data_IF_428222108774
#
_entry.id   IF_428222108774
#
_cell.length_a   1.000
_cell.length_b   1.000
_cell.length_c   1.000
_cell.angle_alpha   90.00
_cell.angle_beta   90.00
_cell.angle_gamma   90.00
#
_symmetry.space_group_name_H-M   'P 1'
#
loop_
_entity.id
_entity.type
_entity.pdbx_description
1 polymer ?
#
# COMPACT_ATOMS: atom_id res chain seq x y z
N UNK A 1 -23.17 -26.99 7.42
CA UNK A 1 -23.72 -25.53 8.45
C UNK A 1 -22.29 -25.26 9.37
N UNK A 2 -21.99 -24.11 8.42
CA UNK A 2 -20.89 -23.35 9.43
C UNK A 2 -21.53 -21.97 10.28
N UNK A 3 -21.55 -22.43 11.58
CA UNK A 3 -21.59 -20.95 12.63
C UNK A 3 -20.49 -20.73 13.00
N UNK A 4 -19.86 -19.80 12.66
CA UNK A 4 -18.63 -18.68 13.35
C UNK A 4 -19.18 -17.90 14.39
N UNK A 5 -18.33 -18.71 15.41
CA UNK A 5 -18.32 -17.85 16.92
C UNK A 5 -16.88 -16.64 16.93
N UNK A 6 -17.29 -15.38 16.79
CA UNK A 6 -16.12 -14.43 17.31
C UNK A 6 -15.66 -14.80 18.32
N UNK A 7 -14.13 -15.37 18.87
CA UNK A 7 -14.26 -15.53 20.07
C UNK A 7 -12.63 -14.97 20.04
N UNK A 8 -12.45 -13.46 20.78
CA UNK A 8 -11.39 -12.47 20.63
C UNK A 8 -11.39 -11.80 19.24
N UNK A 9 -10.99 -10.53 19.31
CA UNK A 9 -10.85 -10.04 17.99
C UNK A 9 -9.73 -10.40 16.94
N UNK A 10 -8.78 -11.00 17.50
CA UNK A 10 -7.79 -11.78 16.95
C UNK A 10 -7.96 -13.23 16.14
N UNK A 11 -9.22 -13.64 16.44
CA UNK A 11 -9.09 -15.34 16.00
C UNK A 11 -10.33 -15.79 15.44
N UNK A 12 -10.90 -15.87 14.69
CA UNK A 12 -11.67 -16.91 14.06
C UNK A 12 -11.74 -17.98 14.14
N UNK A 13 -12.80 -18.87 14.85
CA UNK A 13 -13.15 -20.62 14.88
C UNK A 13 -13.99 -20.96 13.80
N UNK A 14 -13.07 -21.69 12.67
CA UNK A 14 -14.72 -21.87 12.20
C UNK A 14 -14.58 -23.69 11.80
N UNK A 15 -16.00 -24.17 12.72
CA UNK A 15 -16.48 -25.42 13.14
C UNK A 15 -17.15 -26.13 11.45
N UNK A 16 -16.73 -27.26 10.73
CA UNK A 16 -17.21 -28.00 10.02
C UNK A 16 -17.49 -29.21 9.88
N UNK A 17 -18.91 -29.62 9.97
CA UNK A 17 -19.78 -30.78 10.25
C UNK A 17 -19.45 -30.90 8.82
N UNK A 18 -19.37 -32.66 9.16
CA UNK A 18 -19.81 -33.37 7.66
C UNK A 18 -20.03 -35.27 8.37
N UNK A 19 -21.31 -35.81 7.68
CA UNK A 19 -20.94 -36.91 8.23
C UNK A 19 -21.17 -37.49 10.10
N UNK A 20 -21.35 -36.63 10.88
CA UNK A 20 -21.27 -36.66 12.12
C UNK A 20 -19.51 -36.76 12.70
N UNK A 21 -18.88 -35.85 11.70
CA UNK A 21 -17.46 -35.30 12.53
C UNK A 21 -17.33 -33.75 12.31
N UNK A 22 -17.03 -33.22 13.54
CA UNK A 22 -16.73 -32.36 13.63
C UNK A 22 -15.16 -31.54 13.73
N UNK A 23 -14.78 -30.99 12.46
CA UNK A 23 -13.78 -30.33 12.27
C UNK A 23 -13.33 -28.88 12.83
N UNK A 24 -12.22 -28.36 13.58
CA UNK A 24 -11.74 -27.39 14.22
C UNK A 24 -10.64 -26.75 13.26
N UNK A 25 -10.91 -25.35 13.00
CA UNK A 25 -9.97 -24.84 12.46
C UNK A 25 -9.57 -23.56 12.87
N UNK A 26 -9.00 -22.92 13.29
CA UNK A 26 -8.25 -21.84 14.07
C UNK A 26 -7.79 -20.98 13.06
N UNK A 27 -8.50 -19.81 12.79
CA UNK A 27 -7.60 -18.92 11.95
C UNK A 27 -7.19 -17.76 12.58
N UNK A 28 -5.55 -16.97 13.04
CA UNK A 28 -5.05 -16.17 13.31
C UNK A 28 -5.37 -14.96 12.18
N UNK A 29 -6.08 -13.90 12.67
CA UNK A 29 -6.53 -12.76 12.07
C UNK A 29 -5.27 -11.87 11.66
N UNK A 30 -4.54 -11.96 12.61
CA UNK A 30 -3.32 -10.63 12.23
C UNK A 30 -2.45 -11.34 11.30
N UNK A 31 -2.08 -12.90 11.43
CA UNK A 31 -0.95 -13.66 10.37
C UNK A 31 -1.85 -13.29 9.04
N UNK A 32 -3.11 -13.68 9.14
CA UNK A 32 -3.61 -13.01 7.77
C UNK A 32 -3.47 -11.99 6.70
N UNK A 33 -4.02 -10.81 7.85
CA UNK A 33 -3.98 -9.79 7.56
C UNK A 33 -2.26 -9.36 7.26
N UNK A 34 -1.22 -9.70 8.05
CA UNK A 34 -0.15 -9.31 7.82
C UNK A 34 0.37 -10.06 6.55
N UNK A 35 0.39 -11.26 6.58
CA UNK A 35 0.13 -11.80 5.02
C UNK A 35 -0.25 -11.22 3.71
N UNK A 36 -1.30 -10.66 3.65
CA UNK A 36 -1.74 -9.63 2.70
C UNK A 36 -1.19 -8.69 2.59
N UNK A 37 -0.43 -7.66 3.68
CA UNK A 37 0.35 -6.73 3.55
C UNK A 37 1.53 -6.30 3.72
N UNK A 38 2.83 -7.73 3.54
CA UNK A 38 4.16 -7.88 3.79
C UNK A 38 4.30 -7.11 2.27
N UNK A 39 3.75 -6.68 1.40
CA UNK A 39 4.39 -6.28 0.01
C UNK A 39 4.15 -4.58 0.05
N UNK A 40 3.41 -4.46 1.14
CA UNK A 40 3.16 -2.48 1.04
C UNK A 40 4.10 -2.47 2.67
N UNK A 41 4.43 -0.67 2.15
CA UNK A 41 4.52 -0.34 3.09
C UNK A 41 3.92 0.29 4.29
N UNK A 42 4.36 -0.53 5.38
CA UNK A 42 3.48 0.18 6.40
C UNK A 42 4.17 1.57 7.33
N UNK A 43 2.52 2.49 7.10
CA UNK A 43 2.18 3.45 7.62
C UNK A 43 2.14 4.70 6.62
N UNK A 44 1.65 5.88 7.18
CA UNK A 44 1.48 6.67 5.72
C UNK A 44 2.83 7.38 5.24
N UNK A 45 2.24 8.73 4.37
CA UNK A 45 3.54 9.68 4.13
C UNK A 45 4.71 9.63 5.11
N UNK A 46 5.76 10.31 4.75
CA UNK A 46 6.70 11.10 5.80
C UNK A 46 6.14 12.25 6.34
N UNK A 47 6.44 13.21 7.55
CA UNK A 47 5.77 14.54 7.52
C UNK A 47 6.66 15.05 6.27
N UNK A 48 7.83 15.23 6.07
CA UNK A 48 8.31 15.81 5.17
C UNK A 48 9.22 15.05 4.08
N UNK A 49 8.97 15.34 2.79
CA UNK A 49 9.48 14.50 1.53
C UNK A 49 11.14 14.27 1.87
N UNK A 50 11.26 12.81 1.99
CA UNK A 50 12.42 12.30 1.58
C UNK A 50 12.79 12.05 0.32
N UNK A 51 14.17 12.24 -0.16
CA UNK A 51 14.79 11.71 -1.76
C UNK A 51 14.50 10.15 -1.89
N UNK A 52 14.76 9.38 -0.24
CA UNK A 52 14.22 7.64 -0.68
C UNK A 52 12.55 7.82 -0.95
N UNK A 53 11.47 8.50 0.20
CA UNK A 53 9.85 8.03 -0.44
C UNK A 53 9.84 8.50 -1.80
N UNK A 54 10.51 10.20 -2.09
CA UNK A 54 10.33 10.47 -3.65
C UNK A 54 10.03 9.58 -4.48
N UNK A 55 11.37 8.86 -4.59
CA UNK A 55 12.12 7.36 -5.29
C UNK A 55 11.01 6.67 -5.27
N UNK A 56 10.33 5.96 -4.46
CA UNK A 56 9.81 5.11 -3.86
C UNK A 56 8.11 5.40 -4.63
N UNK A 57 7.53 6.99 -4.50
CA UNK A 57 6.51 7.38 -5.12
C UNK A 57 6.46 6.98 -6.16
N UNK A 58 7.48 7.39 -7.15
CA UNK A 58 8.06 7.22 -8.89
C UNK A 58 8.36 5.79 -8.78
N UNK A 59 8.30 5.36 -8.34
CA UNK A 59 8.94 3.30 -8.87
C UNK A 59 9.79 3.92 -9.45
N UNK A 60 11.00 4.59 -9.17
CA UNK A 60 12.43 5.03 -9.86
C UNK A 60 13.61 4.48 -8.43
N UNK A 61 14.49 4.20 -8.81
CA UNK A 61 15.87 4.69 -8.30
C UNK A 61 16.40 5.97 -7.84
N UNK A 62 16.79 6.61 -6.52
CA UNK A 62 16.79 7.79 -6.23
C UNK A 62 17.83 8.34 -6.80
N UNK A 63 18.34 7.26 -7.86
CA UNK A 63 20.10 8.38 -8.72
C UNK A 63 19.58 8.37 -9.89
N UNK A 64 17.80 8.22 -10.50
CA UNK A 64 17.19 8.19 -11.74
C UNK A 64 17.78 9.39 -12.55
N UNK A 65 17.56 9.62 -14.08
CA UNK A 65 17.87 10.58 -14.47
C UNK A 65 16.89 12.26 -14.56
N UNK A 66 16.78 13.00 -14.81
CA UNK A 66 15.82 13.63 -14.97
C UNK A 66 14.49 13.35 -15.98
N UNK A 67 15.46 12.98 -16.83
CA UNK A 67 14.31 11.82 -17.92
C UNK A 67 13.40 11.02 -17.43
N UNK A 68 13.73 9.84 -16.48
CA UNK A 68 13.01 9.14 -16.32
C UNK A 68 12.18 9.57 -15.12
N UNK A 69 12.55 10.76 -14.23
CA UNK A 69 11.65 11.40 -13.21
C UNK A 69 10.60 12.11 -14.18
N UNK A 70 10.69 12.86 -15.05
CA UNK A 70 9.48 12.74 -16.23
C UNK A 70 8.84 12.52 -16.67
N UNK A 71 8.81 11.20 -17.11
CA UNK A 71 8.28 10.07 -17.60
C UNK A 71 7.48 9.44 -16.59
N UNK A 72 8.09 9.52 -15.43
CA UNK A 72 7.42 8.04 -14.31
C UNK A 72 6.10 9.36 -13.61
N UNK A 73 6.70 10.72 -13.85
CA UNK A 73 5.58 11.26 -13.32
C UNK A 73 4.95 11.83 -13.82
N UNK A 74 5.28 11.49 -15.37
CA UNK A 74 3.39 12.16 -16.22
C UNK A 74 2.64 10.77 -16.18
N UNK A 75 2.99 9.76 -15.98
CA UNK A 75 2.41 8.04 -16.19
C UNK A 75 1.63 7.80 -14.83
N UNK A 76 2.09 7.94 -13.40
CA UNK A 76 1.52 8.12 -12.50
C UNK A 76 0.60 9.44 -12.47
N UNK A 77 1.01 10.48 -12.49
CA UNK A 77 -0.06 11.44 -12.30
C UNK A 77 -0.95 11.69 -13.54
N UNK A 78 -1.46 10.93 -14.24
CA UNK A 78 -2.71 10.81 -15.37
C UNK A 78 -2.95 9.53 -14.56
N UNK A 79 -2.85 8.57 -13.80
CA UNK A 79 -3.66 7.53 -12.97
C UNK A 79 -4.31 8.52 -12.19
N UNK A 80 -3.46 9.12 -11.34
CA UNK A 80 -3.84 9.78 -9.81
C UNK A 80 -4.73 11.12 -10.16
N UNK A 81 -4.90 11.85 -11.47
CA UNK A 81 -5.01 12.84 -11.35
C UNK A 81 -6.75 13.35 -11.07
N UNK A 82 -6.86 14.34 -10.01
CA UNK A 82 -7.85 14.73 -8.97
C UNK A 82 -9.30 14.86 -10.28
N UNK A 83 -8.94 15.51 -11.59
CA UNK A 83 -9.86 15.76 -12.42
C UNK A 83 -10.60 14.22 -13.07
N UNK A 84 -9.54 13.06 -12.71
CA UNK A 84 -10.28 12.09 -12.98
C UNK A 84 -10.86 11.11 -12.30
N UNK A 85 -11.25 11.52 -10.83
CA UNK A 85 -11.80 10.34 -9.93
C UNK A 85 -10.02 10.36 -9.10
N UNK A 86 -9.10 11.01 -8.87
CA UNK A 86 -8.17 10.64 -8.24
C UNK A 86 -8.00 11.42 -6.47
N UNK A 87 -7.11 11.03 -5.81
CA UNK A 87 -6.97 11.94 -4.76
C UNK A 87 -6.34 13.11 -4.94
N UNK A 88 -7.07 14.48 -4.39
CA UNK A 88 -5.84 15.69 -3.94
C UNK A 88 -4.54 15.41 -3.50
N UNK A 89 -4.50 14.45 -2.10
CA UNK A 89 -3.49 14.61 -1.78
C UNK A 89 -2.57 13.80 -1.87
N UNK A 90 -3.02 12.59 -2.72
CA UNK A 90 -1.96 11.70 -3.41
C UNK A 90 -0.95 12.24 -5.01
N UNK A 91 -2.31 13.39 -5.49
CA UNK A 91 -1.47 13.85 -6.56
C UNK A 91 -0.59 15.00 -6.24
N UNK A 92 -0.52 15.75 -5.19
CA UNK A 92 0.04 16.58 -4.10
C UNK A 92 1.53 15.80 -3.76
N UNK A 93 1.24 14.52 -3.19
CA UNK A 93 2.18 14.08 -3.14
C UNK A 93 3.55 13.44 -4.21
N UNK A 94 2.59 13.22 -5.30
CA UNK A 94 3.64 12.72 -6.58
C UNK A 94 4.19 14.04 -7.13
N UNK A 95 3.67 15.42 -6.75
CA UNK A 95 4.23 16.79 -7.04
C UNK A 95 5.29 16.95 -6.76
N UNK A 96 4.99 16.76 -5.28
CA UNK A 96 6.16 16.91 -4.25
C UNK A 96 7.86 16.16 -4.39
N UNK A 97 7.18 14.85 -4.84
CA UNK A 97 8.06 13.82 -4.98
C UNK A 97 9.00 13.82 -6.36
N UNK A 98 8.56 14.53 -7.68
CA UNK A 98 8.85 14.79 -8.49
C UNK A 98 9.92 16.26 -8.11
N UNK A 99 9.28 17.40 -7.89
CA UNK A 99 10.24 18.50 -7.24
C UNK A 99 11.42 17.99 -6.52
N UNK A 100 11.43 17.53 -5.67
CA UNK A 100 12.05 17.06 -4.56
C UNK A 100 13.23 16.16 -5.60
N UNK A 101 13.48 15.36 -6.32
CA UNK A 101 14.28 14.40 -7.01
C UNK A 101 14.60 15.26 -8.10
N UNK A 102 14.13 16.65 -8.72
CA UNK A 102 14.26 17.44 -9.78
C UNK A 102 15.65 18.57 -9.08
N UNK A 103 14.96 18.90 -7.96
CA UNK A 103 15.82 20.37 -7.15
C UNK A 103 17.28 19.76 -6.90
N UNK A 104 17.54 18.65 -6.65
CA UNK A 104 18.90 17.95 -5.76
C UNK A 104 19.84 18.26 -7.18
N UNK A 105 19.29 19.06 -8.39
CA UNK A 105 21.01 19.25 -9.30
C UNK A 105 20.35 21.02 -9.07
N UNK A 106 21.13 21.41 -8.47
CA UNK A 106 22.07 22.94 -8.08
C UNK A 106 23.11 22.57 -7.11
#
# INVERSE_FOLDING_TARGET
>A
MVWGGISDLDKAKLVFVRKGVEIYVELHLKQILEYGFEKYHRGGFEPKMTRREAAMILGLPATAKPNRIKEAHKRIMIANHPDRGGSPYLAAKINEAKDLLESSKS
#
